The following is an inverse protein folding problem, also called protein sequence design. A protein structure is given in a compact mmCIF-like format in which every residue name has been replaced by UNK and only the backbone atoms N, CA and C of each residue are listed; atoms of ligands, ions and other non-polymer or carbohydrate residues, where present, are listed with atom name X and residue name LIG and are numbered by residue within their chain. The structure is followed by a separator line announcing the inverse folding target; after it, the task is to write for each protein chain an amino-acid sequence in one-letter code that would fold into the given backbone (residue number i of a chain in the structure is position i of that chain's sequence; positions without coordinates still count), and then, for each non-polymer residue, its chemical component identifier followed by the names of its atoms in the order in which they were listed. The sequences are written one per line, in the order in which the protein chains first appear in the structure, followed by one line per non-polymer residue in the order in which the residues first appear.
data_IF_736088537724
#
_entry.id   IF_736088537724
#
_cell.length_a   1.000
_cell.length_b   1.000
_cell.length_c   1.000
_cell.angle_alpha   90.00
_cell.angle_beta   90.00
_cell.angle_gamma   90.00
#
_symmetry.space_group_name_H-M   'P 1'
#
loop_
_entity.id
_entity.type
_entity.pdbx_description
1 polymer ?
#
# COMPACT_ATOMS: atom_id res chain seq x y z
N UNK A 1 -6.16 37.34 29.25
CA UNK A 1 -6.94 36.04 29.03
C UNK A 1 -6.55 34.74 29.68
N UNK A 2 -6.35 34.39 30.79
CA UNK A 2 -5.35 33.18 31.56
C UNK A 2 -6.19 31.75 30.98
N UNK A 3 -5.79 30.86 30.50
CA UNK A 3 -5.84 30.04 30.05
C UNK A 3 -5.55 28.78 31.31
N UNK A 4 -5.96 29.09 32.90
CA UNK A 4 -5.90 28.21 33.50
C UNK A 4 -6.79 27.67 34.33
N UNK A 5 -8.00 27.44 33.76
CA UNK A 5 -8.78 26.75 34.12
C UNK A 5 -9.38 25.56 33.87
N UNK A 6 -8.86 25.24 32.76
CA UNK A 6 -9.47 23.73 32.47
C UNK A 6 -8.30 22.34 32.70
N UNK A 7 -7.60 22.69 33.68
CA UNK A 7 -6.83 21.34 34.65
C UNK A 7 -7.28 20.71 35.26
N UNK A 8 -8.44 19.90 35.25
CA UNK A 8 -8.57 19.57 36.38
C UNK A 8 -9.85 17.83 36.27
N UNK A 9 -10.54 17.95 35.39
CA UNK A 9 -11.49 16.72 35.26
C UNK A 9 -10.93 15.73 34.04
N UNK A 10 -10.96 16.24 32.60
CA UNK A 10 -10.95 15.01 31.82
C UNK A 10 -9.53 14.98 31.16
N UNK A 11 -8.37 15.33 31.76
CA UNK A 11 -7.07 15.30 31.05
C UNK A 11 -6.76 13.96 30.45
N UNK A 12 -7.30 12.97 31.65
CA UNK A 12 -7.13 11.55 30.98
C UNK A 12 -7.58 10.97 29.52
N UNK A 13 -8.88 11.49 29.79
CA UNK A 13 -9.71 11.52 28.53
C UNK A 13 -9.53 11.87 27.15
N UNK A 14 -8.55 13.38 27.44
CA UNK A 14 -7.93 14.15 26.20
C UNK A 14 -6.78 13.64 25.92
N UNK A 15 -5.76 12.53 27.04
CA UNK A 15 -4.57 12.18 26.43
C UNK A 15 -4.73 10.83 25.59
N UNK A 16 -5.60 9.91 26.53
CA UNK A 16 -5.73 8.88 25.31
C UNK A 16 -6.58 8.99 24.02
N UNK A 17 -7.70 10.33 23.18
CA UNK A 17 -8.23 10.81 22.80
C UNK A 17 -7.11 11.18 21.12
N UNK A 18 -5.69 11.44 22.05
CA UNK A 18 -4.41 12.19 21.50
C UNK A 18 -3.92 10.89 21.17
N UNK A 19 -3.84 10.12 21.91
CA UNK A 19 -2.85 8.71 22.03
C UNK A 19 -3.81 7.60 20.45
N UNK A 20 -5.02 7.77 21.04
CA UNK A 20 -5.90 7.20 19.62
C UNK A 20 -5.49 7.68 18.75
N UNK A 21 -5.33 8.88 17.80
CA UNK A 21 -5.04 9.43 16.84
C UNK A 21 -3.83 9.23 16.10
N UNK A 22 -2.67 9.36 17.87
CA UNK A 22 -1.52 8.82 16.90
C UNK A 22 -1.54 6.97 16.26
N UNK A 23 -1.93 6.39 17.65
CA UNK A 23 -2.48 5.56 17.00
C UNK A 23 -3.07 4.90 15.42
N UNK A 24 -4.08 5.49 15.31
CA UNK A 24 -4.77 5.22 14.00
C UNK A 24 -3.61 5.72 13.14
N UNK A 25 -3.06 6.61 13.04
CA UNK A 25 -1.77 7.59 12.00
C UNK A 25 -0.46 6.60 11.76
N UNK A 26 -0.72 6.18 13.08
CA UNK A 26 1.08 5.49 13.11
C UNK A 26 1.07 3.81 12.65
N UNK A 27 0.26 3.16 13.04
CA UNK A 27 0.16 1.74 13.61
C UNK A 27 0.16 0.84 11.78
N UNK A 28 0.07 1.93 10.94
CA UNK A 28 0.51 1.58 9.28
C UNK A 28 2.00 1.25 9.18
N UNK A 29 2.73 1.77 10.02
CA UNK A 29 4.31 1.95 9.90
C UNK A 29 4.67 0.67 10.69
N UNK A 30 5.74 0.16 10.71
CA UNK A 30 6.55 -0.34 11.51
C UNK A 30 7.51 0.18 12.22
N UNK A 31 7.69 -0.40 13.58
CA UNK A 31 8.63 0.48 14.99
C UNK A 31 9.31 1.84 13.94
N UNK A 32 10.68 0.67 13.86
CA UNK A 32 11.79 1.51 13.33
C UNK A 32 11.53 2.77 12.29
N UNK A 33 10.36 2.65 11.67
CA UNK A 33 10.02 3.74 10.84
C UNK A 33 9.68 5.30 11.79
N UNK A 34 9.36 4.79 12.25
CA UNK A 34 8.49 5.23 13.39
C UNK A 34 9.61 6.22 14.26
N UNK A 35 10.35 5.15 15.32
CA UNK A 35 11.60 5.89 15.89
C UNK A 35 12.40 6.41 15.59
N UNK A 36 12.61 6.53 14.11
CA UNK A 36 13.44 7.27 12.63
C UNK A 36 12.58 8.72 12.73
N UNK A 37 11.17 8.72 12.24
CA UNK A 37 10.41 10.01 12.07
C UNK A 37 10.70 10.43 13.85
N UNK A 38 10.71 10.11 14.91
CA UNK A 38 10.71 10.69 16.05
C UNK A 38 12.37 11.35 16.33
N UNK A 39 13.45 10.52 15.81
CA UNK A 39 14.35 11.14 15.90
C UNK A 39 14.81 12.23 14.74
N UNK A 40 14.16 12.34 13.55
CA UNK A 40 14.54 13.38 12.94
C UNK A 40 13.72 14.43 13.28
N UNK A 41 12.65 14.35 13.90
CA UNK A 41 11.56 15.07 14.28
C UNK A 41 12.01 16.51 15.18
N UNK A 42 13.30 15.64 16.40
CA UNK A 42 13.94 16.17 17.35
C UNK A 42 15.22 17.27 16.96
N UNK A 43 16.04 16.54 15.85
CA UNK A 43 17.28 16.76 15.26
C UNK A 43 17.09 18.23 14.80
N UNK A 44 18.17 18.71 14.98
CA UNK A 44 18.45 20.32 14.36
C UNK A 44 18.35 20.85 12.68
N UNK A 45 17.83 19.68 12.26
CA UNK A 45 17.89 19.52 10.16
C UNK A 45 16.05 19.52 10.23
N UNK A 46 15.28 19.24 11.50
CA UNK A 46 13.80 20.11 11.47
C UNK A 46 13.80 21.24 11.74
N UNK A 47 13.52 22.42 10.72
CA UNK A 47 13.31 23.79 10.81
C UNK A 47 12.01 24.08 11.89
N UNK A 48 11.15 23.03 11.85
CA UNK A 48 9.74 22.72 13.08
C UNK A 48 10.02 22.14 14.45
N UNK A 49 11.35 21.71 15.04
CA UNK A 49 11.68 21.37 15.78
C UNK A 49 11.14 21.98 16.98
N UNK A 50 11.14 23.37 16.96
CA UNK A 50 10.18 24.14 17.91
C UNK A 50 9.48 23.80 18.28
N UNK A 51 8.48 23.18 17.47
CA UNK A 51 7.00 22.69 17.82
C UNK A 51 6.49 21.43 18.05
N UNK A 52 5.51 21.44 18.96
CA UNK A 52 4.71 19.87 19.12
C UNK A 52 4.28 18.97 17.86
N UNK A 53 4.92 17.91 17.41
CA UNK A 53 4.46 17.24 16.37
C UNK A 53 2.83 16.85 16.85
N UNK A 54 2.33 17.26 15.34
CA UNK A 54 0.66 15.99 15.10
C UNK A 54 1.05 14.67 14.71
N UNK A 55 0.33 14.04 14.73
CA UNK A 55 -0.03 12.74 13.92
C UNK A 55 0.45 12.89 12.94
N UNK A 56 -0.33 13.73 11.83
CA UNK A 56 0.14 13.55 10.48
C UNK A 56 1.42 14.12 10.16
N UNK A 57 2.44 14.64 10.82
CA UNK A 57 4.03 15.16 10.73
C UNK A 57 4.40 13.94 11.13
N UNK A 58 4.12 13.21 12.06
CA UNK A 58 5.01 11.80 12.33
C UNK A 58 4.96 11.06 11.28
N UNK A 59 3.91 10.40 10.73
CA UNK A 59 3.28 9.98 9.45
C UNK A 59 3.77 9.86 8.64
N UNK A 60 4.22 11.20 8.02
CA UNK A 60 4.74 11.85 6.78
C UNK A 60 6.24 11.45 6.84
N UNK A 61 6.92 11.54 7.91
CA UNK A 61 8.21 11.01 8.00
C UNK A 61 8.36 9.64 8.26
N UNK A 62 7.78 9.33 8.65
CA UNK A 62 7.58 7.66 8.76
C UNK A 62 7.26 7.24 7.32
N UNK A 63 6.47 7.78 6.04
CA UNK A 63 6.11 7.68 5.04
C UNK A 63 7.56 7.73 4.12
N UNK A 64 8.08 8.48 4.32
CA UNK A 64 9.60 9.26 3.53
C UNK A 64 10.14 7.95 4.04
N UNK A 65 11.30 7.33 5.63
CA UNK A 65 11.37 6.66 5.48
C UNK A 65 11.27 4.83 4.84
N UNK A 66 10.46 4.60 4.66
CA UNK A 66 9.78 3.44 4.11
C UNK A 66 9.32 3.75 2.59
N UNK A 67 9.58 4.87 2.05
CA UNK A 67 9.85 5.27 0.53
C UNK A 67 10.92 4.12 -0.13
N UNK A 68 12.33 3.98 0.63
CA UNK A 68 13.55 2.95 0.54
C UNK A 68 13.06 1.55 0.46
N UNK A 69 12.48 1.32 1.56
CA UNK A 69 11.93 0.04 1.23
C UNK A 69 11.31 -0.72 0.21
N UNK A 70 9.64 0.55 -0.18
CA UNK A 70 9.41 0.36 -1.29
C UNK A 70 9.83 0.14 -2.55
N UNK A 71 10.74 1.08 -2.61
CA UNK A 71 11.59 1.10 -4.08
C UNK A 71 12.22 -0.39 -4.53
N UNK A 72 12.92 -0.71 -2.61
CA UNK A 72 13.36 -2.18 -3.07
C UNK A 72 12.62 -3.23 -3.68
N UNK A 73 11.28 -2.89 -2.35
CA UNK A 73 10.33 -3.93 -3.01
C UNK A 73 10.07 -4.22 -4.26
N UNK A 74 9.84 -3.32 -5.39
CA UNK A 74 9.62 -2.62 -6.08
C UNK A 74 10.51 -3.39 -7.51
N UNK A 75 11.83 -2.95 -7.25
CA UNK A 75 13.17 -3.62 -7.45
C UNK A 75 12.83 -5.09 -7.82
N UNK A 76 12.80 -6.02 -6.30
CA UNK A 76 12.75 -7.49 -6.30
C UNK A 76 11.75 -7.55 -6.83
N UNK A 77 10.48 -7.56 -6.92
CA UNK A 77 9.31 -7.24 -7.71
C UNK A 77 9.48 -7.75 -9.23
N UNK A 78 10.52 -6.80 -9.97
CA UNK A 78 10.33 -6.92 -11.50
C UNK A 78 11.68 -7.95 -11.63
N UNK A 79 12.80 -7.93 -10.41
CA UNK A 79 13.59 -8.66 -10.79
C UNK A 79 13.04 -10.37 -10.52
N UNK A 80 12.31 -10.43 -10.39
CA UNK A 80 12.06 -11.98 -9.99
C UNK A 80 11.70 -12.58 -11.06
N UNK A 81 11.96 -13.77 -11.45
CA UNK A 81 11.69 -14.08 -13.01
C UNK A 81 10.14 -14.62 -12.57
N UNK A 82 9.68 -14.53 -13.64
CA UNK A 82 8.35 -14.86 -13.81
C UNK A 82 8.54 -16.29 -14.01
N UNK A 83 8.05 -16.82 -12.62
CA UNK A 83 8.04 -18.48 -12.32
C UNK A 83 6.96 -18.78 -13.87
N UNK A 84 7.83 -18.89 -14.64
CA UNK A 84 6.74 -19.62 -15.82
C UNK A 84 5.74 -21.32 -15.55
N UNK A 85 5.03 -20.43 -15.33
CA UNK A 85 3.59 -21.49 -14.75
C UNK A 85 3.99 -22.60 -15.53
N UNK A 86 4.48 -23.89 -15.30
CA UNK A 86 4.48 -24.91 -15.88
C UNK A 86 3.37 -25.07 -17.15
N UNK A 87 4.48 -25.33 -18.40
CA UNK A 87 3.48 -24.73 -19.41
C UNK A 87 2.18 -25.52 -19.51
N UNK A 88 0.99 -24.64 -19.31
CA UNK A 88 -0.03 -25.75 -19.40
C UNK A 88 -0.35 -26.05 -20.66
N UNK A 89 0.11 -27.38 -21.39
CA UNK A 89 0.00 -28.24 -22.47
C UNK A 89 -1.27 -27.66 -22.97
N UNK A 90 -0.77 -26.54 -24.11
CA UNK A 90 -1.65 -26.08 -24.93
C UNK A 90 -2.60 -26.98 -25.64
N UNK A 91 -3.29 -27.61 -25.20
CA UNK A 91 -4.07 -28.96 -25.69
C UNK A 91 -4.00 -28.40 -27.41
N UNK A 92 -3.72 -28.91 -28.35
CA UNK A 92 -3.69 -28.55 -29.77
C UNK A 92 -5.34 -28.16 -29.49
N UNK A 93 -5.56 -26.61 -30.40
CA UNK A 93 -7.37 -26.70 -30.39
C UNK A 93 -7.35 -27.21 -31.63
N UNK A 94 -8.23 -28.51 -31.87
CA UNK A 94 -8.51 -28.92 -33.22
C UNK A 94 -8.71 -27.99 -34.25
N UNK A 95 -7.75 -27.88 -35.26
CA UNK A 95 -8.45 -27.03 -36.51
C UNK A 95 -9.69 -28.16 -37.24
N UNK A 96 -10.92 -27.16 -37.16
CA UNK A 96 -12.17 -27.56 -37.18
C UNK A 96 -12.10 -27.01 -38.65
N UNK A 97 -12.22 -27.97 -40.18
CA UNK A 97 -12.54 -27.77 -41.34
C UNK A 97 -14.24 -27.73 -41.02
N UNK A 98 -15.07 -26.31 -41.02
CA UNK A 98 -15.94 -26.16 -40.89
C UNK A 98 -16.78 -27.02 -42.77
N UNK A 99 -15.89 -27.26 -43.95
CA UNK A 99 -16.34 -27.52 -45.02
C UNK A 99 -16.83 -29.37 -44.76
N UNK A 100 -16.05 -29.75 -44.26
CA UNK A 100 -15.80 -31.29 -44.05
C UNK A 100 -17.17 -31.31 -43.38
N UNK A 101 -17.77 -30.63 -41.85
CA UNK A 101 -19.01 -31.14 -41.28
C UNK A 101 -20.18 -30.36 -41.77
N UNK A 102 -20.26 -29.49 -43.01
CA UNK A 102 -21.06 -29.95 -43.36
C UNK A 102 -21.66 -30.22 -44.84
N UNK A 103 -20.55 -30.95 -45.47
CA UNK A 103 -20.08 -32.66 -46.16
C UNK A 103 -20.83 -33.32 -45.11
N UNK A 104 -20.47 -33.48 -44.69
CA UNK A 104 -20.95 -34.80 -43.06
C UNK A 104 -22.10 -34.83 -42.90
N UNK A 105 -22.60 -33.34 -42.43
CA UNK A 105 -24.18 -32.99 -42.05
C UNK A 105 -25.04 -32.71 -43.40
N UNK A 106 -24.46 -33.19 -44.51
CA UNK A 106 -25.83 -32.79 -45.33
C UNK A 106 -26.63 -31.50 -45.70
N UNK A 107 -25.97 -30.27 -45.03
CA UNK A 107 -26.21 -29.09 -45.30
C UNK A 107 -25.77 -28.10 -46.60
N UNK A 108 -26.63 -27.67 -47.60
CA UNK A 108 -26.03 -27.42 -48.41
C UNK A 108 -26.10 -25.81 -48.01
N UNK A 109 -25.12 -24.97 -49.10
CA UNK A 109 -24.93 -23.61 -48.54
C UNK A 109 -26.01 -23.86 -49.80
N UNK A 110 -26.95 -22.47 -49.22
CA UNK A 110 -28.13 -21.45 -50.07
C UNK A 110 -27.07 -20.11 -50.29
N UNK A 111 -26.43 -20.47 -51.58
CA UNK A 111 -25.64 -18.58 -52.00
C UNK A 111 -26.76 -17.86 -52.26
N UNK A 112 -26.36 -16.74 -51.92
CA UNK A 112 -26.97 -15.03 -51.36
C UNK A 112 -26.75 -15.10 -52.89
#
# INVERSE_FOLDING_TARGET
MLIHYFAGADVGKFSESIGEDYGRELLKYPAWAITKARHWWLSELNPRRGRKPVPGDWAACAKVEMAVVRIAESRIARSRPKQTAPATEQRPKPKYNSDALIAKAGLRRMNA
#
